data_IF_995846714925
#
_entry.id   IF_995846714925
#
_cell.length_a   1.000
_cell.length_b   1.000
_cell.length_c   1.000
_cell.angle_alpha   90.00
_cell.angle_beta   90.00
_cell.angle_gamma   90.00
#
_symmetry.space_group_name_H-M   'P 1'
#
loop_
_entity.id
_entity.type
_entity.pdbx_description
1 polymer ?
#
# COMPACT_ATOMS: atom_id res chain seq x y z
N UNK A 1 -40.98 -27.27 -32.34
CA UNK A 1 -40.67 -28.82 -33.25
C UNK A 1 -39.09 -28.82 -31.99
N UNK A 2 -39.53 -29.72 -31.15
CA UNK A 2 -38.83 -30.32 -30.25
C UNK A 2 -37.69 -31.11 -30.82
N UNK A 3 -36.43 -31.08 -30.99
CA UNK A 3 -35.62 -31.98 -31.30
C UNK A 3 -35.02 -32.94 -29.73
N UNK A 4 -36.04 -34.00 -29.88
CA UNK A 4 -35.66 -34.46 -28.48
C UNK A 4 -34.41 -35.81 -28.52
N UNK A 5 -33.71 -35.09 -29.64
CA UNK A 5 -31.89 -36.09 -29.54
C UNK A 5 -31.26 -35.55 -31.10
N UNK A 6 -30.31 -35.13 -31.29
CA UNK A 6 -29.71 -35.01 -32.28
C UNK A 6 -28.54 -33.87 -32.75
N UNK A 7 -27.04 -34.12 -33.45
CA UNK A 7 -26.53 -32.74 -33.64
C UNK A 7 -26.91 -31.66 -33.65
N UNK A 8 -27.82 -31.12 -33.54
CA UNK A 8 -28.43 -29.75 -33.98
C UNK A 8 -28.85 -29.18 -32.49
N UNK A 9 -28.89 -30.16 -32.02
CA UNK A 9 -29.56 -29.50 -30.15
C UNK A 9 -27.91 -29.85 -29.80
N UNK A 10 -26.71 -30.27 -29.82
CA UNK A 10 -26.13 -30.59 -29.41
C UNK A 10 -24.97 -29.15 -29.49
N UNK A 11 -25.62 -28.45 -30.45
CA UNK A 11 -24.44 -27.51 -31.60
C UNK A 11 -25.17 -26.15 -31.08
N UNK A 12 -26.46 -26.05 -30.73
CA UNK A 12 -27.52 -25.27 -30.19
C UNK A 12 -27.06 -24.86 -28.51
N UNK A 13 -26.96 -26.19 -27.91
CA UNK A 13 -26.55 -26.01 -26.10
C UNK A 13 -25.00 -25.35 -25.61
N UNK A 14 -24.66 -25.80 -26.75
CA UNK A 14 -23.24 -25.64 -26.88
C UNK A 14 -22.69 -24.36 -27.50
N UNK A 15 -23.35 -23.55 -28.03
CA UNK A 15 -23.64 -22.07 -28.65
C UNK A 15 -24.02 -21.16 -27.51
N UNK A 16 -25.42 -21.64 -27.09
CA UNK A 16 -26.24 -20.91 -25.89
C UNK A 16 -24.91 -20.98 -24.82
N UNK A 17 -24.56 -22.06 -24.48
CA UNK A 17 -23.06 -22.57 -23.54
C UNK A 17 -22.39 -20.78 -23.44
N UNK A 18 -21.74 -20.84 -24.92
CA UNK A 18 -20.41 -20.31 -25.34
C UNK A 18 -21.22 -18.48 -25.26
N UNK A 19 -22.10 -18.35 -25.59
CA UNK A 19 -22.76 -16.97 -25.94
C UNK A 19 -23.42 -16.54 -24.19
N UNK A 20 -23.56 -17.26 -23.26
CA UNK A 20 -23.93 -16.96 -21.98
C UNK A 20 -22.51 -16.52 -21.55
N UNK A 21 -21.74 -17.32 -21.62
CA UNK A 21 -20.33 -16.93 -20.90
C UNK A 21 -19.81 -15.88 -21.73
N UNK A 22 -19.93 -15.62 -22.51
CA UNK A 22 -19.38 -14.48 -23.67
C UNK A 22 -19.67 -13.14 -23.52
N UNK A 23 -21.57 -13.12 -22.79
CA UNK A 23 -22.34 -12.16 -22.33
C UNK A 23 -22.03 -12.07 -21.34
N UNK A 24 -21.60 -13.02 -19.97
CA UNK A 24 -20.85 -12.41 -18.78
C UNK A 24 -19.74 -11.72 -19.01
N UNK A 25 -18.88 -12.05 -20.06
CA UNK A 25 -17.55 -11.80 -20.02
C UNK A 25 -17.51 -10.28 -20.77
N UNK A 26 -18.42 -10.29 -21.83
CA UNK A 26 -18.57 -8.42 -22.35
C UNK A 26 -19.36 -7.49 -21.29
N UNK A 27 -20.50 -8.21 -20.02
CA UNK A 27 -20.63 -7.24 -19.33
C UNK A 27 -19.73 -7.07 -17.98
N UNK A 28 -19.21 -7.96 -17.98
CA UNK A 28 -18.00 -7.53 -16.52
C UNK A 28 -16.96 -6.32 -17.42
N UNK A 29 -16.62 -6.89 -18.85
CA UNK A 29 -15.41 -6.08 -19.29
C UNK A 29 -16.17 -4.40 -19.81
N UNK A 30 -17.74 -4.53 -20.13
CA UNK A 30 -18.06 -3.20 -20.31
C UNK A 30 -18.27 -2.44 -18.65
N UNK A 31 -18.82 -3.19 -17.68
CA UNK A 31 -18.59 -2.63 -16.55
C UNK A 31 -17.00 -2.18 -15.81
N UNK A 32 -15.73 -3.27 -15.68
CA UNK A 32 -14.49 -2.95 -15.60
C UNK A 32 -13.64 -2.17 -16.45
N UNK A 33 -13.67 -2.27 -17.76
CA UNK A 33 -12.68 -1.49 -18.69
C UNK A 33 -11.63 -2.40 -18.96
N UNK A 34 -11.44 -3.18 -18.31
CA UNK A 34 -10.38 -4.16 -17.98
C UNK A 34 -10.49 -5.72 -18.25
N UNK A 35 -9.48 -6.14 -18.66
CA UNK A 35 -9.89 -7.96 -19.01
C UNK A 35 -8.58 -8.37 -18.31
N UNK A 36 -8.73 -9.91 -17.39
CA UNK A 36 -9.68 -9.58 -16.55
C UNK A 36 -9.61 -8.50 -15.52
N UNK A 37 -11.23 -8.76 -15.29
CA UNK A 37 -11.94 -7.88 -14.58
C UNK A 37 -11.70 -8.10 -12.76
N UNK A 38 -10.86 -8.98 -12.61
CA UNK A 38 -10.52 -9.69 -10.94
C UNK A 38 -9.25 -10.13 -11.03
N UNK A 39 -8.65 -10.04 -9.61
CA UNK A 39 -7.10 -10.84 -9.40
C UNK A 39 -7.25 -11.51 -7.69
N UNK A 40 -6.17 -12.34 -8.16
CA UNK A 40 -6.34 -12.85 -6.62
C UNK A 40 -5.51 -12.52 -5.59
N UNK A 41 -5.67 -12.27 -4.46
CA UNK A 41 -4.02 -12.13 -3.58
C UNK A 41 -3.17 -13.01 -3.22
N UNK A 42 -2.29 -12.71 -3.53
CA UNK A 42 -1.08 -14.08 -3.37
C UNK A 42 -0.66 -14.05 -1.76
N UNK A 43 -0.43 -12.68 -1.93
CA UNK A 43 0.78 -12.38 -0.27
C UNK A 43 -0.03 -11.78 0.70
N UNK A 44 0.65 -11.49 1.84
CA UNK A 44 0.11 -10.24 2.97
C UNK A 44 0.55 -9.36 2.95
N UNK A 45 0.90 -8.66 2.23
CA UNK A 45 1.50 -6.96 1.93
C UNK A 45 0.31 -6.21 2.00
N UNK A 46 -0.72 -6.42 1.62
CA UNK A 46 -2.11 -6.06 2.03
C UNK A 46 -2.98 -6.08 2.91
N UNK A 47 -2.20 -6.82 3.88
CA UNK A 47 -2.51 -7.25 5.61
C UNK A 47 -2.61 -5.93 6.44
N UNK A 48 -4.23 -5.52 7.38
CA UNK A 48 -5.08 -6.16 7.33
C UNK A 48 -6.06 -6.09 6.39
N UNK A 49 -6.07 -5.35 5.47
CA UNK A 49 -6.80 -5.02 4.96
C UNK A 49 -7.16 -5.57 3.26
N UNK A 50 -6.55 -6.58 3.10
CA UNK A 50 -6.52 -7.74 2.19
C UNK A 50 -6.19 -9.14 2.80
N UNK A 51 -6.89 -9.75 2.29
CA UNK A 51 -5.84 -11.22 2.69
C UNK A 51 -5.45 -11.90 1.75
N UNK A 52 -4.92 -13.06 1.95
CA UNK A 52 -4.80 -13.74 1.14
C UNK A 52 -5.77 -15.13 0.53
N UNK A 53 -5.97 -15.11 -0.76
CA UNK A 53 -6.66 -15.57 -0.85
C UNK A 53 -8.60 -14.68 -1.16
N UNK A 54 -8.14 -13.94 -0.99
CA UNK A 54 -9.26 -13.14 -1.67
C UNK A 54 -9.07 -12.70 -3.25
N UNK A 55 -10.33 -12.26 -3.97
CA UNK A 55 -10.21 -11.69 -5.44
C UNK A 55 -11.01 -10.75 -4.98
N UNK A 56 -10.33 -9.49 -5.92
CA UNK A 56 -10.43 -8.62 -6.14
C UNK A 56 -11.05 -8.07 -7.76
N UNK A 57 -11.84 -7.19 -7.45
CA UNK A 57 -12.31 -6.81 -8.58
C UNK A 57 -11.92 -5.39 -8.92
N UNK A 58 -11.44 -5.08 -9.92
CA UNK A 58 -10.86 -3.87 -10.51
C UNK A 58 -11.28 -3.68 -11.65
N UNK A 59 -10.88 -2.54 -11.71
CA UNK A 59 -11.34 -1.42 -13.17
C UNK A 59 -10.36 -0.32 -13.70
N UNK A 60 -10.24 -0.27 -14.71
CA UNK A 60 -9.73 0.90 -15.41
C UNK A 60 -9.25 2.07 -14.53
N UNK A 61 -8.23 2.45 -14.98
CA UNK A 61 -8.08 3.94 -14.48
C UNK A 61 -8.68 5.00 -15.08
N UNK A 62 -9.30 5.89 -14.09
CA UNK A 62 -10.18 6.81 -14.48
C UNK A 62 -11.93 6.68 -14.12
N UNK A 63 -11.53 5.04 -14.68
CA UNK A 63 -13.28 4.58 -14.80
C UNK A 63 -14.04 4.87 -13.11
N UNK A 64 -14.95 5.18 -13.02
CA UNK A 64 -15.55 5.41 -11.50
C UNK A 64 -14.69 6.56 -10.46
N UNK A 65 -13.66 7.79 -11.07
CA UNK A 65 -12.60 8.09 -10.26
C UNK A 65 -13.57 9.18 -9.58
N UNK A 66 -12.78 9.33 -8.39
CA UNK A 66 -13.14 10.18 -7.62
C UNK A 66 -12.74 11.71 -8.25
N UNK A 67 -13.57 12.50 -7.49
CA UNK A 67 -12.98 14.03 -8.09
C UNK A 67 -11.46 14.64 -7.33
N UNK A 68 -11.21 13.50 -6.19
CA UNK A 68 -9.72 13.80 -5.64
C UNK A 68 -8.78 13.11 -6.10
N UNK A 69 -9.24 11.99 -7.35
CA UNK A 69 -7.64 11.71 -8.34
C UNK A 69 -7.04 12.66 -8.71
N UNK A 70 -5.30 12.17 -9.25
CA UNK A 70 -4.58 12.96 -9.22
C UNK A 70 -4.46 13.21 -11.28
N UNK A 71 -4.87 14.28 -10.95
CA UNK A 71 -4.54 14.48 -12.62
C UNK A 71 -6.43 13.88 -13.22
N UNK A 72 -5.87 13.21 -14.19
CA UNK A 72 -6.29 12.47 -15.22
C UNK A 72 -6.48 10.89 -14.95
N UNK A 73 -5.33 10.41 -14.22
CA UNK A 73 -4.85 9.21 -13.94
C UNK A 73 -6.18 8.55 -13.08
N UNK A 74 -6.73 8.44 -12.98
CA UNK A 74 -7.83 8.01 -12.16
C UNK A 74 -7.67 6.89 -10.79
N UNK A 75 -6.19 7.38 -9.86
CA UNK A 75 -6.19 7.09 -8.93
C UNK A 75 -5.78 8.13 -7.53
N UNK A 76 -6.19 8.28 -6.83
CA UNK A 76 -6.61 8.55 -5.85
C UNK A 76 -5.24 8.45 -4.62
N UNK A 77 -4.17 9.08 -4.35
CA UNK A 77 -3.51 8.91 -3.47
C UNK A 77 -3.66 9.27 -2.31
N UNK A 78 -3.11 8.53 -1.27
CA UNK A 78 -3.14 8.29 0.59
C UNK A 78 -3.02 9.82 0.97
N UNK A 79 -2.40 11.00 0.31
CA UNK A 79 -2.41 12.08 0.90
C UNK A 79 -3.49 12.93 0.24
N UNK A 80 -3.81 12.51 -1.07
CA UNK A 80 -4.94 13.77 -1.59
C UNK A 80 -6.74 13.15 -1.01
N UNK A 81 -6.30 11.67 -0.72
CA UNK A 81 -7.33 11.01 -0.02
C UNK A 81 -7.67 10.82 1.23
N UNK A 82 -6.69 11.48 2.06
CA UNK A 82 -6.84 11.94 3.42
C UNK A 82 -7.74 13.57 3.53
N UNK A 83 -7.20 14.34 2.91
CA UNK A 83 -7.50 15.71 2.70
C UNK A 83 -9.27 15.81 2.22
N UNK A 84 -9.50 14.93 0.60
CA UNK A 84 -10.85 15.08 0.35
C UNK A 84 -11.71 13.29 1.10
N UNK A 85 -10.92 12.96 2.30
CA UNK A 85 -12.05 11.84 2.81
C UNK A 85 -12.01 11.02 2.43
N UNK A 86 -11.25 10.73 1.01
CA UNK A 86 -11.83 9.41 0.20
C UNK A 86 -10.85 8.36 0.87
N UNK A 87 -11.39 7.07 1.32
CA UNK A 87 -11.20 5.64 1.17
C UNK A 87 -11.30 4.75 0.76
N UNK A 88 -10.39 3.62 0.82
CA UNK A 88 -10.77 2.41 -0.06
C UNK A 88 -9.59 1.30 0.71
N UNK A 89 -10.85 0.18 1.25
CA UNK A 89 -10.20 -1.04 2.09
C UNK A 89 -9.73 -0.46 3.43
N UNK A 90 -10.54 0.20 4.40
CA UNK A 90 -10.62 0.95 5.31
C UNK A 90 -9.26 2.08 5.53
N UNK A 91 -8.64 2.25 4.70
CA UNK A 91 -7.48 3.08 4.79
C UNK A 91 -7.70 4.37 3.34
N UNK A 92 -6.46 5.63 3.46
CA UNK A 92 -7.26 6.81 2.64
C UNK A 92 -6.60 5.88 1.40
N UNK A 93 -6.92 6.72 0.43
CA UNK A 93 -6.45 6.65 -0.90
C UNK A 93 -6.79 5.26 -1.92
N UNK A 94 -6.42 4.88 -2.85
CA UNK A 94 -6.50 3.72 -3.61
C UNK A 94 -5.07 2.71 -3.33
N UNK A 95 -6.02 1.70 -4.15
CA UNK A 95 -5.26 0.58 -4.16
C UNK A 95 -5.29 0.46 -5.47
N UNK A 96 -3.53 -0.22 -6.22
CA UNK A 96 -3.45 0.06 -7.27
C UNK A 96 -3.13 -1.38 -7.79
N UNK A 97 -3.54 -2.29 -8.97
CA UNK A 97 -2.63 -3.11 -9.88
C UNK A 97 -1.94 -3.17 -10.74
N UNK A 98 -0.54 -2.88 -10.26
CA UNK A 98 0.55 -2.75 -11.51
C UNK A 98 1.15 -3.75 -11.88
N UNK A 99 1.74 -3.64 -13.13
CA UNK A 99 3.18 -4.00 -13.51
C UNK A 99 4.40 -3.01 -13.66
N UNK A 100 5.61 -3.57 -13.30
CA UNK A 100 6.71 -2.82 -13.53
C UNK A 100 7.36 -3.30 -14.41
N UNK A 101 7.85 -2.25 -15.72
CA UNK A 101 8.27 -3.91 -17.14
C UNK A 101 10.08 -3.92 -16.53
N UNK A 102 10.29 -3.11 -15.24
CA UNK A 102 12.05 -4.40 -15.18
C UNK A 102 11.48 -4.80 -13.65
N UNK A 103 10.33 -5.16 -13.67
CA UNK A 103 10.34 -6.03 -12.97
C UNK A 103 9.45 -7.89 -13.51
N UNK A 104 10.39 -9.03 -13.14
CA UNK A 104 9.35 -10.01 -13.21
C UNK A 104 8.72 -10.76 -12.59
N UNK A 105 7.04 -10.89 -12.84
CA UNK A 105 6.49 -11.61 -11.81
C UNK A 105 5.31 -11.35 -11.98
N UNK A 106 4.24 -11.87 -11.11
CA UNK A 106 2.96 -11.30 -11.01
C UNK A 106 2.65 -9.69 -10.86
N UNK A 107 1.84 -9.16 -11.49
CA UNK A 107 1.55 -7.88 -10.93
C UNK A 107 1.34 -7.57 -9.52
N UNK A 108 1.73 -6.44 -9.00
CA UNK A 108 1.68 -5.97 -7.33
C UNK A 108 0.02 -5.12 -7.53
N UNK A 109 -0.33 -5.99 -6.24
CA UNK A 109 -1.07 -5.28 -5.52
C UNK A 109 -0.73 -3.44 -4.06
N UNK A 110 -0.57 -2.64 -4.80
CA UNK A 110 -0.08 -2.07 -3.27
C UNK A 110 -1.11 -0.71 -3.13
N UNK A 111 -1.08 -0.14 -2.22
CA UNK A 111 -1.54 1.19 -1.72
C UNK A 111 -0.92 2.42 -2.33
N UNK A 112 -1.44 3.61 -3.16
CA UNK A 112 -0.87 5.01 -3.39
C UNK A 112 -0.50 5.51 -3.02
N UNK A 113 0.75 6.02 -2.23
CA UNK A 113 0.55 6.87 -1.13
C UNK A 113 0.88 8.47 -1.41
N UNK A 114 1.46 8.78 -2.41
CA UNK A 114 2.01 10.19 -3.00
C UNK A 114 2.13 10.11 -4.53
N UNK A 115 2.19 10.96 -5.52
CA UNK A 115 2.57 11.30 -6.42
C UNK A 115 3.91 12.05 -6.30
N UNK A 116 4.83 11.91 -6.95
CA UNK A 116 5.94 12.11 -7.76
C UNK A 116 6.31 12.92 -9.15
N UNK A 117 7.19 14.06 -9.12
CA UNK A 117 7.31 14.30 -10.58
C UNK A 117 8.84 13.50 -11.10
N UNK A 118 9.21 14.12 -12.23
CA UNK A 118 10.24 13.93 -13.12
C UNK A 118 11.64 14.71 -12.03
N UNK A 119 12.53 14.35 -11.78
CA UNK A 119 13.68 14.97 -10.98
C UNK A 119 13.45 15.01 -9.45
N UNK A 120 12.49 14.62 -9.03
CA UNK A 120 11.64 15.66 -7.79
C UNK A 120 12.22 14.37 -6.47
N UNK A 121 13.29 15.38 -5.73
CA UNK A 121 13.09 14.67 -4.23
C UNK A 121 12.45 14.47 -3.60
N UNK A 122 11.91 13.43 -3.85
CA UNK A 122 10.37 12.42 -2.95
C UNK A 122 11.38 12.16 -1.24
N UNK A 123 12.61 12.19 -0.94
CA UNK A 123 13.04 11.84 0.20
C UNK A 123 11.56 12.95 1.13
N UNK A 124 12.08 14.21 0.61
CA UNK A 124 11.43 15.40 1.54
C UNK A 124 9.55 15.25 1.87
N UNK A 125 9.19 14.70 1.71
CA UNK A 125 7.79 14.29 1.01
C UNK A 125 7.18 12.23 1.36
N UNK A 126 8.39 11.82 1.48
CA UNK A 126 8.18 10.56 2.24
C UNK A 126 8.09 10.55 3.89
N UNK A 127 7.33 10.14 4.00
CA UNK A 127 7.07 9.10 5.53
C UNK A 127 8.67 8.73 6.16
N UNK A 128 9.41 9.29 6.70
CA UNK A 128 10.58 8.62 7.10
C UNK A 128 10.51 7.55 7.65
N UNK A 129 9.39 7.18 8.80
CA UNK A 129 9.01 5.37 9.07
C UNK A 129 9.38 4.55 8.24
N UNK A 130 9.01 5.05 6.75
CA UNK A 130 8.62 3.98 5.91
C UNK A 130 10.00 3.55 4.53
N UNK A 131 10.95 4.52 5.27
CA UNK A 131 12.36 4.74 4.61
C UNK A 131 13.54 3.95 5.49
N UNK A 132 14.58 4.05 5.05
CA UNK A 132 16.22 3.70 6.34
C UNK A 132 17.08 4.24 5.17
N UNK A 133 17.25 5.64 4.88
CA UNK A 133 17.98 6.48 4.53
C UNK A 133 18.27 7.86 5.09
N UNK A 134 19.16 8.27 5.15
CA UNK A 134 19.07 9.96 5.57
C UNK A 134 19.24 11.42 4.66
N UNK A 135 19.26 10.42 3.45
CA UNK A 135 18.75 11.95 2.48
C UNK A 135 18.43 11.13 1.15
N UNK A 136 18.11 11.39 -0.35
CA UNK A 136 17.92 10.98 -1.18
C UNK A 136 18.58 10.40 -1.67
N UNK A 137 20.14 10.63 -2.03
CA UNK A 137 21.65 9.93 -2.24
C UNK A 137 21.33 8.47 -2.01
N UNK A 138 20.84 8.03 -0.88
CA UNK A 138 20.99 7.20 -0.50
C UNK A 138 19.73 6.18 -0.79
N UNK A 139 18.66 6.62 -1.69
CA UNK A 139 17.09 5.85 -2.15
C UNK A 139 17.24 5.82 -3.09
N UNK A 140 16.75 4.50 -3.45
CA UNK A 140 16.67 4.13 -4.75
C UNK A 140 15.67 4.54 -5.70
N UNK A 141 15.99 4.91 -7.00
CA UNK A 141 14.98 5.99 -7.56
C UNK A 141 14.22 7.20 -6.86
N UNK A 142 16.04 7.93 -6.00
CA UNK A 142 15.98 9.45 -5.91
C UNK A 142 17.01 9.88 -6.25
N UNK A 143 16.96 10.83 -7.06
CA UNK A 143 15.60 11.83 -7.30
C UNK A 143 14.63 10.86 -8.30
N UNK A 144 13.37 11.41 -8.10
CA UNK A 144 12.68 10.52 -9.11
C UNK A 144 13.27 10.32 -10.85
N UNK A 145 13.53 9.15 -11.35
CA UNK A 145 14.09 9.22 -12.82
C UNK A 145 12.74 9.43 -13.43
N UNK A 146 11.34 9.96 -13.21
CA UNK A 146 10.36 9.75 -14.24
C UNK A 146 9.25 10.13 -12.89
N UNK A 147 8.34 10.91 -13.58
CA UNK A 147 6.64 11.03 -12.44
C UNK A 147 6.34 9.70 -12.47
N UNK A 148 5.34 9.57 -11.37
CA UNK A 148 4.52 8.72 -11.16
C UNK A 148 4.40 8.62 -9.49
N UNK A 149 3.41 7.27 -9.27
CA UNK A 149 3.04 7.34 -7.74
C UNK A 149 4.10 6.22 -6.93
N UNK A 150 4.39 6.88 -5.51
CA UNK A 150 5.00 6.50 -4.47
C UNK A 150 3.78 5.36 -4.11
N UNK A 151 4.40 4.20 -4.46
CA UNK A 151 3.46 2.80 -3.40
C UNK A 151 3.88 2.30 -2.54
N UNK A 152 3.40 1.96 -1.53
CA UNK A 152 2.86 0.73 -0.30
C UNK A 152 2.47 -0.17 0.12
N UNK A 153 2.52 -1.85 0.30
CA UNK A 153 1.34 -2.19 0.81
C UNK A 153 1.29 -2.15 2.32
N UNK A 154 0.22 -2.24 2.35
CA UNK A 154 -0.55 -1.70 3.61
C UNK A 154 0.56 -2.22 5.01
N UNK A 155 0.89 -3.78 4.62
CA UNK A 155 1.85 -4.78 5.78
C UNK A 155 3.04 -4.42 5.59
N UNK A 156 3.51 -3.63 4.41
CA UNK A 156 5.19 -3.64 4.17
C UNK A 156 6.12 -2.95 5.45
N UNK A 157 7.18 -2.63 5.37
CA UNK A 157 7.50 -1.87 6.31
C UNK A 157 8.25 -0.49 5.77
N UNK A 158 8.39 -0.41 4.53
CA UNK A 158 8.99 0.93 3.44
C UNK A 158 7.95 0.82 2.46
N UNK A 159 8.26 2.14 1.43
CA UNK A 159 7.61 1.96 0.08
C UNK A 159 8.58 0.93 -0.85
N UNK A 160 7.87 0.53 -1.81
CA UNK A 160 8.11 0.09 -2.80
C UNK A 160 9.28 0.66 -3.61
N UNK A 161 9.56 2.01 -3.53
CA UNK A 161 10.81 2.47 -4.21
C UNK A 161 11.92 2.43 -3.20
N UNK A 162 11.77 2.27 -2.06
CA UNK A 162 12.31 2.34 -1.20
C UNK A 162 13.27 1.17 -0.82
N UNK A 163 12.79 -0.21 -1.47
CA UNK A 163 13.00 -1.66 -1.25
C UNK A 163 13.31 -2.24 -2.73
N UNK A 164 13.18 -1.28 -3.44
CA UNK A 164 13.73 -1.51 -4.93
C UNK A 164 13.02 -2.73 -5.52
N UNK A 165 11.11 -2.63 -5.45
CA UNK A 165 10.30 -3.28 -5.91
C UNK A 165 9.73 -2.77 -6.95
N UNK A 166 10.09 -1.36 -7.13
CA UNK A 166 9.72 -0.57 -8.14
C UNK A 166 10.13 0.98 -8.52
N UNK A 167 10.31 1.25 -9.45
CA UNK A 167 10.46 2.95 -9.42
C UNK A 167 9.37 3.50 -9.65
N UNK A 168 9.07 5.05 -9.42
CA UNK A 168 7.46 5.75 -9.22
C UNK A 168 6.61 5.10 -10.57
N UNK A 169 5.44 4.48 -9.83
CA UNK A 169 4.44 3.96 -10.61
C UNK A 169 4.03 4.85 -11.45
N UNK A 170 4.45 4.51 -12.91
CA UNK A 170 3.68 5.63 -14.10
C UNK A 170 2.36 4.99 -14.07
N UNK A 171 1.37 6.48 -14.20
CA UNK A 171 0.11 6.04 -14.56
C UNK A 171 -0.13 5.08 -16.03
N UNK A 172 0.48 4.74 -16.86
CA UNK A 172 1.00 3.58 -17.78
C UNK A 172 1.12 2.13 -17.04
N UNK A 173 1.41 2.02 -15.99
CA UNK A 173 1.56 0.59 -15.53
C UNK A 173 0.80 0.13 -14.39
N UNK A 174 -0.37 1.33 -14.80
CA UNK A 174 -1.45 0.42 -13.13
C UNK A 174 -2.70 -0.14 -14.62
N UNK A 175 -2.36 -1.26 -14.25
CA UNK A 175 -3.57 -2.33 -14.85
C UNK A 175 -4.73 -1.91 -14.49
N UNK A 176 -4.97 -1.44 -13.22
CA UNK A 176 -6.04 -1.35 -12.66
C UNK A 176 -6.22 -0.50 -11.04
N UNK A 177 -7.28 -0.04 -10.76
CA UNK A 177 -7.95 0.64 -9.10
C UNK A 177 -8.75 -0.78 -8.77
N UNK A 178 -8.28 -1.56 -7.43
CA UNK A 178 -9.12 -2.08 -6.99
C UNK A 178 -10.30 -1.60 -6.42
N UNK A 179 -11.48 -2.33 -6.51
CA UNK A 179 -12.32 -1.73 -5.90
C UNK A 179 -13.13 -2.27 -4.77
N UNK A 180 -13.85 -3.86 -5.26
CA UNK A 180 -14.68 -4.84 -4.31
C UNK A 180 -13.36 -5.92 -4.07
N UNK A 181 -13.55 -6.47 -2.46
CA UNK A 181 -12.84 -7.38 -2.41
C UNK A 181 -13.96 -8.72 -2.25
N UNK A 182 -14.14 -9.50 -2.53
CA UNK A 182 -14.77 -11.21 -2.01
C UNK A 182 -13.94 -11.77 -1.50
N UNK A 183 -14.14 -11.97 -0.23
CA UNK A 183 -13.07 -12.70 0.99
C UNK A 183 -12.85 -14.27 0.61
N UNK A 184 -12.14 -15.00 0.10
CA UNK A 184 -11.72 -16.61 0.38
C UNK A 184 -12.11 -17.07 -1.43
N UNK A 185 -12.96 -16.10 -2.20
CA UNK A 185 -13.03 -16.40 -3.47
C UNK A 185 -11.71 -16.43 -4.65
N UNK A 186 -10.55 -16.27 -4.26
CA UNK A 186 -9.13 -16.31 -5.05
C UNK A 186 -8.71 -17.59 -4.29
N UNK A 187 -9.26 -17.94 -3.43
CA UNK A 187 -8.63 -19.58 -3.37
C UNK A 187 -9.31 -20.94 -4.37
N UNK A 188 -10.43 -20.55 -4.74
CA UNK A 188 -10.47 -21.11 -5.44
C UNK A 188 -9.23 -21.15 -7.16
N UNK A 189 -8.72 -20.14 -7.16
CA UNK A 189 -8.00 -19.49 -7.94
C UNK A 189 -6.46 -20.65 -7.75
N UNK A 190 -6.14 -20.37 -6.37
CA UNK A 190 -4.97 -20.81 -5.69
C UNK A 190 -4.73 -21.90 -5.34
N UNK A 191 -6.35 -22.87 -5.18
CA UNK A 191 -6.43 -24.35 -4.35
C UNK A 191 -6.25 -25.17 -5.21
N UNK A 192 -5.51 -25.05 -6.35
CA UNK A 192 -5.01 -25.86 -7.45
C UNK A 192 -3.48 -26.38 -6.90
N UNK A 193 -3.48 -25.87 -6.12
CA UNK A 193 -1.59 -26.09 -5.83
C UNK A 193 -1.14 -26.00 -4.36
N UNK A 194 0.32 -26.87 -3.82
CA UNK A 194 0.22 -26.84 -2.21
C UNK A 194 0.09 -25.84 -1.57
N UNK A 195 -0.17 -24.72 -1.70
CA UNK A 195 -0.64 -23.25 -0.79
C UNK A 195 -2.31 -23.32 -0.56
N UNK A 196 -2.55 -24.11 -0.56
CA UNK A 196 -4.26 -24.16 -0.03
C UNK A 196 -4.53 -22.88 1.00
N UNK A 197 -5.47 -21.77 0.71
CA UNK A 197 -5.82 -21.10 1.89
C UNK A 197 -7.13 -21.66 2.41
N UNK A 198 -7.45 -22.93 1.85
CA UNK A 198 -8.59 -23.87 2.68
C UNK A 198 -8.21 -23.91 3.81
N UNK A 199 -6.91 -24.56 4.19
CA UNK A 199 -6.14 -25.21 4.90
C UNK A 199 -6.47 -24.94 6.70
N UNK A 200 -6.93 -25.32 7.47
CA UNK A 200 -7.77 -24.93 8.43
C UNK A 200 -6.47 -24.83 9.53
N UNK A 201 -5.85 -24.03 9.77
CA UNK A 201 -4.79 -24.14 9.97
C UNK A 201 -3.68 -22.81 10.08
N UNK A 202 -3.91 -21.85 9.59
CA UNK A 202 -3.40 -20.52 10.01
C UNK A 202 -3.94 -19.42 11.26
N UNK A 203 -4.23 -20.74 12.42
CA UNK A 203 -4.00 -20.16 13.95
C UNK A 203 -2.96 -19.45 13.68
N UNK A 204 -3.05 -17.86 14.03
CA UNK A 204 -1.94 -17.13 14.64
C UNK A 204 -1.37 -17.89 15.57
N UNK A 205 -0.06 -17.77 15.93
CA UNK A 205 0.75 -17.99 17.08
C UNK A 205 0.81 -16.85 17.71
N UNK A 206 0.14 -17.11 18.91
CA UNK A 206 -0.27 -15.95 19.91
C UNK A 206 1.36 -15.73 20.69
N UNK A 207 2.15 -14.87 20.31
CA UNK A 207 3.62 -14.79 21.04
C UNK A 207 2.96 -14.20 22.74
N UNK A 208 2.41 -15.03 23.57
CA UNK A 208 2.58 -14.85 24.95
C UNK A 208 3.79 -14.36 25.41
N UNK A 209 3.42 -12.41 26.00
CA UNK A 209 4.15 -12.50 26.93
C UNK A 209 4.36 -12.74 28.17
N UNK A 210 5.43 -13.04 28.79
CA UNK A 210 5.10 -13.79 30.33
C UNK A 210 4.65 -13.18 31.46
N UNK A 211 3.47 -13.13 32.09
CA UNK A 211 3.12 -12.46 33.17
C UNK A 211 3.11 -13.50 34.58
N UNK A 212 4.06 -13.31 35.14
CA UNK A 212 3.93 -13.93 36.55
C UNK A 212 3.32 -14.92 37.19
N UNK A 213 4.34 -15.32 38.11
CA UNK A 213 3.33 -16.09 39.10
C UNK A 213 4.63 -16.07 40.37
N UNK A 214 3.90 -15.19 41.18
CA UNK A 214 4.71 -15.04 42.60
C UNK A 214 4.27 -16.04 43.67
N UNK A 215 5.41 -16.70 44.12
CA UNK A 215 5.39 -17.37 45.44
C UNK A 215 6.04 -17.24 46.64
N UNK A 216 5.48 -16.90 47.58
CA UNK A 216 5.46 -16.48 49.39
C UNK A 216 5.25 -17.71 50.13
N UNK A 217 6.60 -18.15 50.39
CA UNK A 217 6.61 -18.64 51.53
C UNK A 217 8.26 -19.43 52.05
N UNK A 218 8.99 -19.75 53.12
CA UNK A 218 8.85 -18.81 54.58
C UNK A 218 10.17 -18.71 54.93
N UNK A 219 10.21 -18.28 56.43
CA UNK A 219 11.07 -17.59 57.34
C UNK A 219 11.94 -18.76 57.40
N UNK A 220 13.47 -18.54 57.52
CA UNK A 220 14.26 -18.43 59.25
C UNK A 220 15.57 -17.43 59.01
N UNK A 221 15.98 -17.04 60.00
CA UNK A 221 16.42 -15.85 60.56
C UNK A 221 18.53 -15.98 60.56
N UNK A 222 19.26 -15.22 60.18
CA UNK A 222 20.77 -15.24 60.75
C UNK A 222 21.19 -14.26 60.58
N UNK A 223 22.09 -13.20 60.58
CA UNK A 223 23.64 -12.38 60.59
C UNK A 223 23.15 -11.27 60.44
N UNK A 224 23.26 -10.69 61.93
CA UNK A 224 23.71 -8.78 61.86
C UNK A 224 25.17 -8.88 61.05
N UNK A 225 25.48 -7.64 60.63
CA UNK A 225 26.81 -7.11 59.85
C UNK A 225 27.09 -5.52 59.79
N UNK A 226 27.23 -4.82 60.08
CA UNK A 226 27.06 -3.43 60.01
C UNK A 226 28.21 -2.67 58.59
N UNK A 227 28.22 -1.76 57.89
CA UNK A 227 28.69 -0.82 57.79
C UNK A 227 28.68 0.26 57.32
N UNK A 228 28.10 1.46 57.34
CA UNK A 228 28.13 2.78 57.33
C UNK A 228 28.82 2.84 55.44
N UNK A 229 28.17 3.80 54.67
CA UNK A 229 28.46 5.25 54.09
C UNK A 229 27.49 5.77 53.18
N UNK A 230 27.02 7.07 53.73
CA UNK A 230 25.65 7.98 52.98
C UNK A 230 26.66 8.84 52.66
N UNK A 231 26.33 9.53 51.74
CA UNK A 231 27.04 10.14 50.20
C UNK A 231 27.84 11.46 49.87
N UNK A 232 27.33 12.04 48.77
CA UNK A 232 27.57 13.92 48.09
C UNK A 232 28.76 14.15 47.73
N UNK A 233 28.58 15.21 46.98
CA UNK A 233 28.18 15.20 45.54
C UNK A 233 29.57 16.46 45.03
N UNK A 234 29.46 16.73 43.64
CA UNK A 234 30.54 17.87 42.85
C UNK A 234 29.57 17.88 41.83
N UNK A 235 28.48 19.08 41.74
CA UNK A 235 28.87 20.61 41.09
C UNK A 235 29.82 21.05 40.10
N UNK A 236 29.05 20.95 38.97
CA UNK A 236 28.27 22.37 38.44
C UNK A 236 29.18 23.32 37.13
N UNK A 237 28.83 23.46 36.37
CA UNK A 237 28.21 24.61 35.94
C UNK A 237 28.24 25.02 34.56
N UNK A 238 27.61 25.76 34.28
CA UNK A 238 26.37 26.14 32.99
C UNK A 238 27.05 27.13 32.08
N UNK A 239 26.80 27.38 30.76
CA UNK A 239 26.43 28.26 30.22
C UNK A 239 27.44 29.55 29.44
N UNK A 240 26.89 30.32 28.49
CA UNK A 240 26.02 30.15 27.42
C UNK A 240 26.12 29.89 25.66
N UNK A 241 24.99 30.13 24.99
CA UNK A 241 24.68 30.12 23.93
C UNK A 241 24.61 30.95 23.21
N UNK A 242 25.13 31.35 21.61
CA UNK A 242 25.21 32.69 21.13
C UNK A 242 24.86 31.76 19.40
N UNK A 243 23.95 32.44 19.08
CA UNK A 243 23.15 33.06 17.68
C UNK A 243 21.62 33.84 18.24
N UNK A 244 21.48 34.48 17.04
CA UNK A 244 21.72 35.26 15.83
C UNK A 244 22.00 36.41 14.81
N UNK A 245 22.19 36.60 14.46
CA UNK A 245 21.90 38.42 13.88
C UNK A 245 21.39 38.25 12.59
N UNK A 246 20.37 39.50 12.07
CA UNK A 246 19.85 39.36 10.70
C UNK A 246 20.28 40.60 9.64
N UNK A 247 19.46 39.98 8.16
CA UNK A 247 19.42 41.08 7.10
C UNK A 247 20.16 40.65 6.25
N UNK A 248 19.49 40.52 4.83
CA UNK A 248 18.80 41.79 4.58
C UNK A 248 17.35 41.19 3.15
N UNK A 249 15.97 41.67 3.75
CA UNK A 249 15.43 42.12 2.49
C UNK A 249 15.75 43.18 1.92
N UNK A 250 15.75 42.81 0.70
CA UNK A 250 15.67 44.28 -0.29
C UNK A 250 13.86 44.09 -1.38
N UNK A 251 13.62 45.11 -1.41
CA UNK A 251 12.09 45.50 -2.16
C UNK A 251 12.95 46.23 -3.27
N UNK A 252 12.64 46.06 -4.74
CA UNK A 252 12.55 46.87 -5.63
C UNK A 252 11.15 46.02 -6.39
N UNK A 253 10.27 46.76 -7.06
CA UNK A 253 9.82 48.20 -7.61
C UNK A 253 8.57 47.95 -8.25
N UNK A 254 7.85 48.44 -8.07
CA UNK A 254 6.87 48.16 -8.41
C UNK A 254 6.67 50.06 -9.55
N UNK A 255 6.46 49.89 -10.78
CA UNK A 255 6.17 50.56 -11.90
C UNK A 255 5.82 49.90 -13.33
N UNK A 256 4.56 50.17 -13.42
CA UNK A 256 3.43 51.21 -14.37
C UNK A 256 3.94 50.94 -16.06
N UNK A 257 2.47 51.20 -16.43
CA UNK A 257 1.85 50.99 -17.98
C UNK A 257 2.20 50.11 -18.94
N UNK A 258 1.84 50.20 -20.16
CA UNK A 258 0.14 50.56 -20.39
C UNK A 258 0.11 50.04 -21.92
N UNK A 259 -1.50 50.00 -22.45
CA UNK A 259 -1.84 49.75 -23.57
C UNK A 259 -1.49 49.23 -24.72
N UNK A 260 -1.96 48.19 -24.89
CA UNK A 260 -2.19 47.96 -26.94
C UNK A 260 -3.36 47.04 -26.65
#
# INVERSE_FOLDING_TARGET
MHADSGPLLFVRETLTSVAAVAAIGLILFTVSGVWPPMVAVESGSMQPHMERGDLIFITEPGRFSPDAAHEDTGVVTYADGREAGYRSFGDYGSVVIYDDPSSFGPPIIHRARFWVDDGENWYEKANQSYIRADNCEELANCPAPHAGFVTKGDNNARYDQANGIAAPVRPSWVDGVARVRIPFLGCIRLGLGENSCLSPGSTVRDVSAPTGVVERAELEPGGIESSDSEPSPGVAAASPASAPTPSAQRAHAAARRGAV
#
